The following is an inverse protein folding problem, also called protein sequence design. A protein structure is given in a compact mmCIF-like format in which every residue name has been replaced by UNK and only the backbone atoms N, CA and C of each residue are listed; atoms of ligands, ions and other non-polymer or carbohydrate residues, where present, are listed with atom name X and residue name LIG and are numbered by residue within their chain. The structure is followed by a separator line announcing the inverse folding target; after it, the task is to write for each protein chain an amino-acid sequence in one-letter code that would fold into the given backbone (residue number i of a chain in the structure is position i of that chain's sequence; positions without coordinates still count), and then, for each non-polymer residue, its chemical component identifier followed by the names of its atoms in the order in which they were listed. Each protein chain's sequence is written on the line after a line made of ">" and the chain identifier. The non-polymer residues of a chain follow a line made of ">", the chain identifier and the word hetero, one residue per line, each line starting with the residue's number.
data_IF_768417596512
#
_entry.id   IF_768417596512
#
_cell.length_a   1.000
_cell.length_b   1.000
_cell.length_c   1.000
_cell.angle_alpha   90.00
_cell.angle_beta   90.00
_cell.angle_gamma   90.00
#
_symmetry.space_group_name_H-M   'P 1'
#
loop_
_entity.id
_entity.type
_entity.pdbx_description
1 polymer ?
#
# COMPACT_ATOMS: atom_id res chain seq x y z
N UNK A 1 -8.63 -28.88 17.90
CA UNK A 1 -9.80 -27.68 17.54
C UNK A 1 -9.68 -26.64 17.26
N UNK A 2 -9.76 -25.47 18.78
CA UNK A 2 -10.02 -24.31 18.39
C UNK A 2 -8.37 -23.66 17.69
N UNK A 3 -7.60 -23.84 18.08
CA UNK A 3 -6.03 -23.83 17.34
C UNK A 3 -5.82 -24.36 15.85
N UNK A 4 -6.58 -25.09 15.52
CA UNK A 4 -6.24 -25.92 14.38
C UNK A 4 -7.09 -24.81 12.94
N UNK A 5 -8.76 -24.20 13.77
CA UNK A 5 -9.28 -23.45 13.35
C UNK A 5 -8.50 -21.78 13.00
N UNK A 6 -7.54 -21.59 13.96
CA UNK A 6 -7.19 -19.90 13.67
C UNK A 6 -5.41 -20.09 12.80
N UNK A 7 -4.88 -21.94 12.34
CA UNK A 7 -4.25 -21.81 11.47
C UNK A 7 -4.64 -21.66 9.86
N UNK A 8 -5.96 -22.07 9.74
CA UNK A 8 -6.45 -22.11 8.40
C UNK A 8 -7.26 -20.99 7.83
N UNK A 9 -7.27 -20.05 8.98
CA UNK A 9 -7.82 -18.65 9.02
C UNK A 9 -6.71 -17.90 8.56
N UNK A 10 -5.29 -17.77 9.35
CA UNK A 10 -4.41 -17.43 8.97
C UNK A 10 -3.91 -17.77 7.44
N UNK A 11 -4.14 -18.83 7.08
CA UNK A 11 -3.29 -19.52 6.06
C UNK A 11 -4.13 -18.82 4.78
N UNK A 12 -5.53 -18.62 5.39
CA UNK A 12 -6.92 -18.41 4.18
C UNK A 12 -6.61 -16.72 4.16
N UNK A 13 -5.65 -15.97 4.86
CA UNK A 13 -5.63 -14.40 5.03
C UNK A 13 -4.42 -13.99 4.29
N UNK A 14 -3.27 -14.98 5.12
CA UNK A 14 -2.10 -14.64 3.95
C UNK A 14 -2.35 -15.05 2.02
N UNK A 15 -3.27 -15.94 2.06
CA UNK A 15 -3.67 -16.10 0.10
C UNK A 15 -4.27 -15.31 -0.33
N UNK A 16 -5.36 -14.22 0.70
CA UNK A 16 -5.81 -13.07 -0.02
C UNK A 16 -5.45 -12.21 -0.07
N UNK A 17 -3.84 -12.17 0.59
CA UNK A 17 -3.02 -10.71 0.43
C UNK A 17 -2.28 -10.93 -0.08
N UNK A 18 -2.13 -12.52 -0.58
CA UNK A 18 -1.03 -12.52 -1.83
C UNK A 18 -1.45 -12.34 -3.04
N UNK A 19 -3.17 -12.29 -3.33
CA UNK A 19 -4.07 -11.82 -4.38
C UNK A 19 -4.05 -10.35 -4.56
N UNK A 20 -4.23 -9.90 -3.43
CA UNK A 20 -4.51 -8.01 -3.43
C UNK A 20 -3.57 -7.57 -3.60
N UNK A 21 -2.14 -8.24 -2.73
CA UNK A 21 -0.80 -7.35 -3.40
C UNK A 21 -0.80 -7.72 -4.98
N UNK A 22 -0.62 -8.47 -5.39
CA UNK A 22 -0.49 -9.14 -6.78
C UNK A 22 -1.64 -8.20 -7.72
N UNK A 23 -3.05 -7.88 -7.30
CA UNK A 23 -3.84 -6.92 -7.83
C UNK A 23 -3.46 -5.64 -7.73
N UNK A 24 -2.32 -5.50 -6.43
CA UNK A 24 -1.84 -3.59 -6.79
C UNK A 24 -0.78 -3.77 -7.33
N UNK A 25 -0.24 -4.79 -7.56
CA UNK A 25 1.37 -4.64 -8.42
C UNK A 25 0.70 -4.65 -9.96
N UNK A 26 -0.11 -5.29 -10.35
CA UNK A 26 -0.41 -4.76 -11.54
C UNK A 26 -1.42 -3.81 -12.25
N UNK A 27 -1.73 -3.19 -10.68
CA UNK A 27 -2.02 -1.69 -10.70
C UNK A 27 -1.17 -0.96 -11.49
N UNK A 28 -0.10 -1.11 -10.58
CA UNK A 28 1.03 -0.02 -10.90
C UNK A 28 1.62 -0.20 -12.00
N UNK A 29 1.74 -1.11 -13.07
CA UNK A 29 1.86 -1.88 -14.11
C UNK A 29 1.12 -1.10 -14.91
N UNK A 30 -0.47 -1.13 -14.76
CA UNK A 30 -1.36 -0.88 -16.02
C UNK A 30 -2.34 0.71 -16.43
N UNK A 31 -1.27 1.17 -14.63
CA UNK A 31 -2.23 2.41 -14.28
C UNK A 31 -1.64 3.62 -15.31
N UNK A 32 -2.14 4.55 -16.31
CA UNK A 32 -1.57 5.83 -16.70
C UNK A 32 -0.51 6.89 -16.45
N UNK A 33 -2.06 6.67 -14.75
CA UNK A 33 -1.72 7.92 -14.19
C UNK A 33 -0.43 7.75 -13.48
N UNK A 34 0.54 8.75 -12.50
CA UNK A 34 1.51 8.27 -11.70
C UNK A 34 0.77 8.36 -10.23
N UNK A 35 -0.55 9.57 -9.83
CA UNK A 35 -1.04 9.38 -8.71
C UNK A 35 -1.71 7.95 -8.42
N UNK A 36 -2.56 7.66 -9.83
CA UNK A 36 -3.23 6.06 -9.63
C UNK A 36 -2.13 5.18 -9.49
N UNK A 37 -1.07 5.09 -9.90
CA UNK A 37 0.13 3.89 -9.53
C UNK A 37 0.39 4.25 -7.85
N UNK A 38 0.62 5.25 -7.35
CA UNK A 38 0.64 5.66 -5.87
C UNK A 38 -0.84 5.15 -5.26
N UNK A 39 -1.91 5.76 -5.61
CA UNK A 39 -2.74 4.95 -5.34
C UNK A 39 -2.63 3.16 -4.95
N UNK A 40 -2.50 2.76 -6.13
CA UNK A 40 -2.23 1.27 -6.12
C UNK A 40 -1.34 0.89 -5.24
N UNK A 41 -0.79 1.73 -5.40
CA UNK A 41 0.81 0.73 -4.47
C UNK A 41 0.43 0.97 -2.73
N UNK A 42 -0.61 2.22 -2.80
CA UNK A 42 -0.81 1.70 -0.79
C UNK A 42 -1.74 1.06 -0.85
N UNK A 43 -3.02 0.69 -1.58
CA UNK A 43 -3.68 -0.55 -1.23
C UNK A 43 -2.48 -1.78 -0.95
N UNK A 44 -1.66 -1.85 -1.55
CA UNK A 44 -0.56 -3.60 -1.32
C UNK A 44 -0.23 -3.08 0.19
N UNK A 45 0.61 -1.94 0.62
CA UNK A 45 1.35 -1.73 2.44
C UNK A 45 -0.35 -2.10 2.99
N UNK A 46 -1.35 -1.86 3.09
CA UNK A 46 -2.11 -1.82 4.14
C UNK A 46 -2.86 -2.76 3.99
N UNK A 47 -2.83 -3.86 2.86
CA UNK A 47 -3.25 -5.22 3.13
C UNK A 47 -1.97 -6.49 3.62
N UNK A 48 -1.16 -5.80 3.32
CA UNK A 48 0.26 -6.41 3.87
C UNK A 48 0.52 -6.07 5.45
N UNK A 49 0.23 -4.76 5.76
CA UNK A 49 0.37 -4.97 7.21
C UNK A 49 -0.94 -5.29 8.10
N UNK A 50 -2.07 -5.83 7.31
CA UNK A 50 -3.41 -6.25 8.22
C UNK A 50 -2.64 -7.71 8.34
N UNK A 51 -1.89 -8.29 7.61
CA UNK A 51 -2.14 -9.50 7.35
C UNK A 51 -0.85 -10.15 8.44
N UNK A 52 0.44 -9.12 8.44
CA UNK A 52 1.37 -9.67 9.42
C UNK A 52 0.79 -8.64 11.17
N UNK A 53 -0.10 -8.09 11.06
CA UNK A 53 -0.50 -7.89 12.00
C UNK A 53 -1.19 -9.13 13.08
N UNK A 54 -2.15 -9.98 11.49
CA UNK A 54 -2.91 -10.88 11.99
C UNK A 54 -2.17 -12.16 11.89
N UNK A 55 -1.04 -12.51 11.36
CA UNK A 55 0.10 -13.53 11.79
C UNK A 55 0.84 -13.52 13.21
N UNK A 56 1.68 -12.10 13.31
CA UNK A 56 1.59 -12.20 15.12
C UNK A 56 1.03 -12.55 16.01
N UNK A 57 0.12 -11.68 15.80
CA UNK A 57 -1.17 -12.22 16.92
C UNK A 57 -1.72 -13.68 16.90
N UNK A 58 -1.83 -14.21 16.18
CA UNK A 58 -2.01 -16.01 15.59
C UNK A 58 -0.46 -16.66 16.26
N UNK A 59 0.38 -16.25 16.56
CA UNK A 59 1.50 -16.65 17.08
C UNK A 59 1.96 -16.68 18.66
N UNK A 60 0.99 -16.01 19.03
CA UNK A 60 1.63 -15.98 20.59
C UNK A 60 2.16 -15.40 20.98
N UNK A 61 3.39 -15.08 20.27
CA UNK A 61 5.08 -14.72 20.88
C UNK A 61 5.08 -12.80 20.86
N UNK A 62 4.85 -12.64 22.23
CA UNK A 62 5.25 -11.27 22.67
C UNK A 62 6.04 -10.42 21.60
N UNK A 63 7.60 -11.05 21.36
CA UNK A 63 8.41 -9.97 20.90
C UNK A 63 8.12 -10.11 19.42
N UNK A 64 7.06 -10.90 18.76
CA UNK A 64 6.49 -10.69 17.77
C UNK A 64 5.59 -9.58 17.39
N UNK A 65 5.08 -9.93 17.84
CA UNK A 65 3.56 -8.95 18.02
C UNK A 65 4.28 -7.16 17.97
N UNK A 66 5.33 -7.41 19.44
CA UNK A 66 6.16 -5.76 19.25
C UNK A 66 6.98 -5.44 18.01
N UNK A 67 7.80 -6.12 16.96
CA UNK A 67 8.57 -6.05 15.83
C UNK A 67 7.17 -6.30 14.70
N UNK A 68 6.20 -6.72 15.02
CA UNK A 68 5.63 -6.81 13.56
C UNK A 68 4.62 -5.14 13.61
N UNK A 69 4.10 -4.77 15.42
CA UNK A 69 3.89 -3.64 15.25
C UNK A 69 4.31 -2.29 14.78
N UNK A 70 5.73 -2.66 15.02
CA UNK A 70 7.03 -1.56 14.65
C UNK A 70 7.27 -1.18 13.25
N UNK A 71 6.70 -2.72 12.50
CA UNK A 71 6.95 -2.49 10.97
C UNK A 71 5.36 -2.35 10.67
N UNK A 72 4.73 -2.55 11.00
CA UNK A 72 3.00 -1.88 10.56
C UNK A 72 2.84 -0.32 10.97
N UNK A 73 3.62 0.33 11.94
CA UNK A 73 3.46 1.99 12.05
C UNK A 73 4.63 2.10 11.27
N UNK A 74 5.33 1.55 10.84
CA UNK A 74 6.56 2.61 10.43
C UNK A 74 6.30 2.79 8.77
N UNK A 75 5.47 1.33 8.04
CA UNK A 75 5.04 1.54 6.63
C UNK A 75 3.81 2.06 6.80
N UNK A 76 3.03 1.85 7.57
CA UNK A 76 1.85 2.94 7.52
C UNK A 76 2.01 4.48 7.60
N UNK A 77 3.33 5.27 8.61
CA UNK A 77 3.55 6.27 8.00
C UNK A 77 4.45 6.46 7.20
N UNK A 78 5.53 6.02 6.43
CA UNK A 78 6.24 6.04 5.28
C UNK A 78 5.69 6.18 4.14
N UNK A 79 4.46 4.98 3.91
CA UNK A 79 3.49 5.09 2.91
C UNK A 79 2.73 6.67 2.21
N UNK A 80 1.87 7.08 3.12
CA UNK A 80 1.60 8.77 3.03
C UNK A 80 2.77 9.58 2.88
N UNK A 81 3.90 9.55 3.94
CA UNK A 81 4.49 10.40 3.07
C UNK A 81 5.45 10.46 1.98
N UNK A 82 5.99 9.00 1.24
CA UNK A 82 6.42 8.38 0.05
C UNK A 82 5.11 9.33 -1.09
N UNK A 83 3.62 9.68 -0.71
CA UNK A 83 2.92 9.45 -1.74
C UNK A 83 2.43 10.92 -1.97
N UNK A 84 3.10 11.79 -0.36
CA UNK A 84 2.86 13.10 -0.44
C UNK A 84 3.66 13.65 -1.39
N UNK A 85 4.97 13.42 -1.21
CA UNK A 85 6.30 13.35 -2.08
C UNK A 85 6.17 13.41 -3.28
N UNK A 86 5.71 12.22 -3.41
CA UNK A 86 5.77 11.81 -4.94
C UNK A 86 4.78 12.79 -6.09
N UNK A 87 3.84 13.26 -5.14
CA UNK A 87 2.49 14.25 -5.71
C UNK A 87 2.92 15.63 -5.41
N UNK A 88 3.57 16.16 -4.97
CA UNK A 88 4.49 16.91 -5.18
C UNK A 88 5.35 17.43 -6.41
N UNK A 89 6.22 16.28 -6.13
CA UNK A 89 7.26 16.74 -7.28
C UNK A 89 6.48 15.60 -8.76
N UNK A 90 5.16 15.21 -8.77
CA UNK A 90 4.62 15.04 -9.91
C UNK A 90 3.77 16.47 -10.73
N UNK A 91 3.41 17.27 -9.66
CA UNK A 91 2.62 18.60 -9.76
C UNK A 91 4.12 19.98 -10.55
N UNK A 92 5.35 19.63 -9.91
CA UNK A 92 6.39 20.26 -10.30
C UNK A 92 6.93 19.57 -11.82
N UNK A 93 6.40 18.35 -12.40
CA UNK A 93 7.29 17.97 -13.47
C UNK A 93 6.19 18.29 -13.82
N UNK A 94 4.84 18.78 -14.20
CA UNK A 94 3.97 18.95 -15.40
C UNK A 94 3.68 20.45 -15.23
N UNK A 95 4.95 21.63 -14.69
CA UNK A 95 4.71 22.75 -14.98
C UNK A 95 5.25 22.99 -16.47
N UNK A 96 4.13 23.62 -17.49
CA UNK A 96 3.92 24.42 -18.72
C UNK A 96 3.74 22.83 -19.51
N UNK A 97 2.62 23.01 -20.11
CA UNK A 97 1.74 23.73 -21.10
C UNK A 97 0.33 23.65 -20.11
N UNK A 98 -0.14 24.21 -19.56
CA UNK A 98 -1.85 24.80 -19.68
C UNK A 98 -2.33 26.16 -19.56
N UNK A 99 -1.03 27.12 -19.19
CA UNK A 99 -2.16 28.43 -19.59
C UNK A 99 -1.47 29.47 -20.82
N UNK A 100 -1.26 28.80 -21.51
CA UNK A 100 -0.48 29.41 -22.94
C UNK A 100 -1.25 28.63 -24.34
N UNK A 101 -2.12 27.58 -24.02
CA UNK A 101 -3.05 27.13 -25.03
C UNK A 101 -4.49 28.05 -25.18
N UNK A 102 -4.53 28.46 -23.96
CA UNK A 102 -6.25 29.41 -23.96
C UNK A 102 -5.63 30.94 -24.21
N UNK A 103 -4.87 31.57 -24.60
CA UNK A 103 -4.70 33.12 -25.13
C UNK A 103 -4.18 33.09 -26.53
N UNK A 104 -3.68 31.66 -27.47
CA UNK A 104 -2.84 31.82 -28.37
C UNK A 104 -4.41 32.01 -29.63
N UNK A 105 -6.05 32.38 -28.78
CA UNK A 105 -6.93 32.66 -29.90
C UNK A 105 -7.87 33.32 -29.47
N UNK A 106 -7.36 35.35 -29.20
CA UNK A 106 -7.91 35.86 -29.45
C UNK A 106 -7.74 36.93 -29.89
#
# INVERSE_FOLDING_TARGET
>A
MRAEALKWVADALVLLGLVAVTVSVVGIIRLPGILMRVHAAGQAVFVGVVIILMGAVGSGQWPLMGRALLVAVFLMLTAPMSAHAIARAAVRERGEPAAEEVDAGV
#
